data_IF_496560516358
#
_entry.id   IF_496560516358
#
_cell.length_a   1.000
_cell.length_b   1.000
_cell.length_c   1.000
_cell.angle_alpha   90.00
_cell.angle_beta   90.00
_cell.angle_gamma   90.00
#
_symmetry.space_group_name_H-M   'P 1'
#
loop_
_entity.id
_entity.type
_entity.pdbx_description
1 polymer ?
#
# COMPACT_ATOMS: atom_id res chain seq x y z
N UNK A 1 30.24 -1.09 13.78
CA UNK A 1 30.13 -0.85 15.42
C UNK A 1 29.43 0.55 15.18
N UNK A 2 28.86 0.74 16.34
CA UNK A 2 28.46 2.57 16.55
C UNK A 2 29.00 3.06 17.73
N UNK A 3 29.11 4.42 17.70
CA UNK A 3 30.03 5.06 18.76
C UNK A 3 30.08 4.39 19.93
N UNK A 4 29.14 3.85 20.43
CA UNK A 4 28.95 3.27 21.64
C UNK A 4 29.47 1.46 21.58
N UNK A 5 30.02 1.19 20.56
CA UNK A 5 30.40 -0.07 19.94
C UNK A 5 29.56 -1.58 19.36
N UNK A 6 28.34 -0.95 19.62
CA UNK A 6 27.12 -1.79 19.11
C UNK A 6 27.65 -2.72 17.67
N UNK A 7 27.51 -3.54 17.61
CA UNK A 7 27.53 -4.71 16.39
C UNK A 7 26.33 -4.96 15.62
N UNK A 8 26.11 -5.06 14.06
CA UNK A 8 25.53 -5.07 14.01
C UNK A 8 25.35 -6.14 12.78
N UNK A 9 24.32 -7.73 12.93
CA UNK A 9 24.94 -8.48 11.76
C UNK A 9 23.80 -8.44 10.65
N UNK A 10 24.37 -9.14 9.32
CA UNK A 10 23.20 -9.16 8.51
C UNK A 10 22.42 -10.10 8.31
N UNK A 11 21.28 -10.23 8.51
CA UNK A 11 20.72 -11.72 8.25
C UNK A 11 19.72 -11.53 6.68
N UNK A 12 19.69 -12.85 5.80
CA UNK A 12 18.88 -13.15 4.82
C UNK A 12 18.59 -14.06 4.66
N UNK A 13 17.70 -14.48 3.69
CA UNK A 13 17.34 -15.71 3.29
C UNK A 13 17.90 -15.77 1.68
N UNK A 14 18.33 -16.27 1.06
CA UNK A 14 18.21 -15.98 -0.58
C UNK A 14 18.10 -17.81 -0.95
N UNK A 15 17.70 -17.24 -2.49
CA UNK A 15 17.55 -18.58 -3.16
C UNK A 15 17.56 -17.72 -5.12
N UNK A 16 18.56 -17.73 -5.68
CA UNK A 16 18.44 -17.84 -6.93
C UNK A 16 18.89 -16.59 -7.03
N UNK A 17 19.31 -15.50 -6.52
CA UNK A 17 19.79 -13.99 -6.77
C UNK A 17 21.19 -13.72 -7.14
N UNK A 18 21.55 -14.45 -8.37
CA UNK A 18 23.06 -14.07 -8.57
C UNK A 18 22.79 -12.79 -9.01
N UNK A 19 22.05 -12.45 -10.08
CA UNK A 19 22.41 -10.95 -11.19
C UNK A 19 21.75 -9.80 -9.78
N UNK A 20 21.54 -10.30 -8.97
CA UNK A 20 21.28 -8.82 -8.02
C UNK A 20 21.49 -8.43 -6.60
N UNK A 21 22.05 -9.59 -5.79
CA UNK A 21 22.68 -9.97 -4.70
C UNK A 21 23.39 -9.40 -4.30
N UNK A 22 24.60 -9.12 -5.12
CA UNK A 22 25.87 -8.02 -5.23
C UNK A 22 25.58 -6.85 -4.81
N UNK A 23 24.34 -6.42 -5.37
CA UNK A 23 23.91 -4.83 -5.08
C UNK A 23 23.95 -4.12 -3.85
N UNK A 24 22.93 -5.33 -3.24
CA UNK A 24 22.40 -5.29 -1.98
C UNK A 24 23.39 -5.35 -1.12
N UNK A 25 24.56 -6.59 -1.51
CA UNK A 25 25.48 -6.67 -0.34
C UNK A 25 26.69 -5.50 -0.32
N UNK A 26 26.67 -4.82 -1.39
CA UNK A 26 27.43 -3.72 -1.33
C UNK A 26 26.84 -2.28 -0.73
N UNK A 27 25.27 -2.24 -0.99
CA UNK A 27 24.79 -1.13 0.21
C UNK A 27 24.98 -1.45 1.66
N UNK A 28 24.94 -2.52 2.14
CA UNK A 28 24.82 -2.51 3.78
C UNK A 28 26.25 -2.96 4.25
N UNK A 29 27.22 -3.08 3.22
CA UNK A 29 28.57 -3.38 3.66
C UNK A 29 29.03 -2.46 5.01
N UNK A 30 28.73 -0.76 4.73
CA UNK A 30 29.31 -0.11 5.09
C UNK A 30 28.71 0.06 7.43
N UNK A 31 27.71 -0.75 7.44
CA UNK A 31 27.37 -0.94 8.88
C UNK A 31 26.81 -2.02 9.22
N UNK A 32 27.44 -3.24 8.49
CA UNK A 32 27.32 -4.70 9.09
C UNK A 32 28.98 -4.67 9.95
N UNK A 33 29.09 -5.60 11.03
CA UNK A 33 30.13 -6.30 11.46
C UNK A 33 30.34 -7.86 11.32
N UNK A 34 29.14 -8.16 11.29
CA UNK A 34 29.11 -9.95 10.90
C UNK A 34 27.58 -9.90 10.05
N UNK A 35 27.90 -11.22 9.43
CA UNK A 35 26.76 -11.84 8.64
C UNK A 35 26.12 -12.95 8.74
N UNK A 36 25.38 -13.27 8.63
CA UNK A 36 24.37 -14.68 8.50
C UNK A 36 23.63 -15.09 7.27
N UNK A 37 23.94 -15.70 6.13
CA UNK A 37 23.14 -15.91 5.16
C UNK A 37 22.74 -16.76 5.08
N UNK A 38 21.59 -17.22 4.99
CA UNK A 38 21.01 -18.89 4.51
C UNK A 38 20.10 -19.19 3.59
N UNK A 39 21.03 -19.53 2.57
CA UNK A 39 20.65 -20.18 1.41
C UNK A 39 19.75 -21.12 0.94
N UNK A 40 18.52 -20.89 0.36
CA UNK A 40 17.35 -21.79 0.63
C UNK A 40 17.55 -23.10 -0.76
N UNK A 41 18.43 -22.82 -1.39
CA UNK A 41 18.60 -24.13 -2.27
C UNK A 41 18.57 -23.21 -4.03
N UNK A 42 19.89 -22.40 -4.11
CA UNK A 42 20.38 -21.36 -5.00
C UNK A 42 21.12 -22.78 -5.86
N UNK A 43 21.02 -22.24 -7.17
CA UNK A 43 21.72 -22.98 -8.32
C UNK A 43 22.54 -22.32 -9.71
N UNK A 44 22.40 -20.69 -9.19
CA UNK A 44 23.05 -20.19 -10.02
C UNK A 44 24.14 -19.08 -9.46
N UNK A 45 24.42 -19.71 -8.74
CA UNK A 45 26.04 -19.37 -8.17
C UNK A 45 26.05 -18.23 -7.22
N UNK A 46 24.94 -17.64 -6.99
CA UNK A 46 24.75 -17.05 -5.67
C UNK A 46 25.30 -16.82 -4.62
N UNK A 47 25.63 -18.18 -3.96
CA UNK A 47 26.66 -18.40 -2.76
C UNK A 47 28.17 -18.18 -2.72
N UNK A 48 28.49 -18.30 -4.31
CA UNK A 48 30.04 -17.95 -4.59
C UNK A 48 30.03 -16.51 -4.52
N UNK A 49 29.01 -15.51 -5.08
CA UNK A 49 29.12 -14.03 -5.31
C UNK A 49 28.88 -13.73 -3.82
N UNK A 50 28.22 -14.16 -2.72
CA UNK A 50 27.74 -13.74 -1.71
C UNK A 50 29.75 -14.08 -0.67
N UNK A 51 30.28 -15.18 -0.77
CA UNK A 51 31.44 -15.57 -0.38
C UNK A 51 32.06 -14.51 -1.02
N UNK A 52 32.22 -14.12 -1.89
CA UNK A 52 33.56 -13.02 -2.88
C UNK A 52 33.21 -12.02 -2.07
N UNK A 53 31.93 -11.53 -2.34
CA UNK A 53 31.61 -9.98 -2.02
C UNK A 53 31.87 -9.47 -0.68
N UNK A 54 31.79 -10.44 0.23
CA UNK A 54 31.50 -10.53 2.09
C UNK A 54 33.07 -11.38 2.47
N UNK A 55 34.10 -11.27 1.82
CA UNK A 55 35.30 -12.24 2.25
C UNK A 55 35.81 -11.73 2.78
N UNK A 56 36.30 -10.33 3.14
CA UNK A 56 36.33 -9.48 4.11
C UNK A 56 36.02 -9.00 5.71
N UNK A 57 34.30 -9.45 5.65
CA UNK A 57 33.71 -9.49 6.83
C UNK A 57 33.11 -10.63 7.51
N UNK A 58 33.54 -11.15 8.57
CA UNK A 58 33.07 -12.42 8.99
C UNK A 58 31.70 -12.29 9.32
N UNK A 59 31.46 -14.00 8.98
CA UNK A 59 30.20 -14.20 8.82
C UNK A 59 30.17 -15.84 7.94
N UNK A 60 29.18 -16.04 7.98
CA UNK A 60 28.63 -17.61 7.44
C UNK A 60 27.74 -17.79 6.34
N UNK A 61 27.72 -18.60 5.40
CA UNK A 61 26.78 -18.77 4.70
C UNK A 61 26.31 -20.70 5.09
N UNK A 62 24.86 -20.71 5.26
CA UNK A 62 24.01 -21.84 5.76
C UNK A 62 23.47 -22.03 4.61
N UNK A 63 23.58 -23.42 4.12
CA UNK A 63 22.58 -23.86 4.03
C UNK A 63 21.10 -24.52 4.63
N UNK A 64 19.61 -24.30 4.34
CA UNK A 64 19.07 -25.36 4.95
C UNK A 64 17.65 -25.12 4.02
N UNK A 65 16.48 -26.44 3.98
CA UNK A 65 15.61 -26.88 2.97
C UNK A 65 14.52 -25.27 3.16
N UNK A 66 14.00 -25.36 2.10
CA UNK A 66 12.90 -24.37 2.26
C UNK A 66 12.00 -24.95 2.73
N UNK A 67 11.60 -23.94 3.32
CA UNK A 67 9.47 -24.60 4.63
C UNK A 67 8.90 -23.25 3.80
N UNK A 68 9.06 -22.19 4.49
CA UNK A 68 7.98 -21.16 4.00
C UNK A 68 8.87 -19.89 4.50
N UNK A 69 8.71 -18.61 4.22
CA UNK A 69 9.01 -17.24 4.73
C UNK A 69 9.28 -16.70 5.98
N UNK A 70 8.16 -17.25 6.85
CA UNK A 70 8.32 -17.15 8.22
C UNK A 70 9.38 -17.63 9.08
N UNK A 71 9.44 -19.56 8.74
CA UNK A 71 10.21 -20.58 9.51
C UNK A 71 11.95 -19.97 8.70
N UNK A 72 11.95 -19.67 7.44
CA UNK A 72 13.39 -19.70 7.23
C UNK A 72 13.86 -18.27 7.54
N UNK A 73 13.16 -17.18 8.40
CA UNK A 73 13.64 -15.70 8.32
C UNK A 73 13.80 -15.97 9.96
N UNK A 74 13.01 -17.15 10.61
CA UNK A 74 13.28 -17.16 12.28
C UNK A 74 14.51 -18.00 12.13
N UNK A 75 14.91 -18.88 11.61
CA UNK A 75 15.74 -19.81 11.92
C UNK A 75 17.12 -18.87 11.21
N UNK A 76 16.91 -18.26 10.11
CA UNK A 76 18.23 -16.96 9.92
C UNK A 76 18.34 -15.93 11.43
N UNK A 77 17.40 -15.27 11.56
CA UNK A 77 17.55 -14.62 12.60
C UNK A 77 17.78 -14.91 13.85
N UNK A 78 17.44 -16.00 14.25
CA UNK A 78 18.04 -17.09 15.66
C UNK A 78 19.56 -17.61 14.93
N UNK A 79 20.11 -17.74 14.15
CA UNK A 79 21.34 -17.61 13.77
C UNK A 79 22.26 -16.91 13.51
N UNK A 80 21.74 -15.58 13.63
CA UNK A 80 22.04 -14.51 13.42
C UNK A 80 22.63 -13.80 15.10
N UNK A 81 21.66 -13.91 16.00
CA UNK A 81 21.59 -13.34 17.01
C UNK A 81 22.59 -13.57 17.63
N UNK A 82 23.28 -14.48 18.03
CA UNK A 82 24.90 -14.79 18.78
C UNK A 82 26.06 -13.38 18.61
N UNK A 83 26.25 -12.89 16.97
CA UNK A 83 27.04 -11.83 16.58
C UNK A 83 26.56 -11.24 16.30
N UNK A 84 26.07 -10.61 16.95
CA UNK A 84 25.28 -8.95 17.20
C UNK A 84 24.68 -8.39 18.17
N UNK A 85 24.77 -7.21 19.07
CA UNK A 85 23.46 -6.43 19.70
C UNK A 85 22.13 -6.54 18.81
N UNK A 86 22.56 -6.14 16.94
CA UNK A 86 21.18 -5.86 16.43
C UNK A 86 21.22 -7.20 15.40
N UNK A 87 20.28 -7.40 14.88
CA UNK A 87 20.38 -8.00 13.45
C UNK A 87 19.41 -7.21 12.19
N UNK A 88 19.81 -7.02 11.03
CA UNK A 88 19.77 -5.94 9.98
C UNK A 88 19.03 -7.42 9.08
N UNK A 89 18.00 -6.90 8.71
CA UNK A 89 17.07 -7.79 7.90
C UNK A 89 16.62 -7.16 6.51
N UNK A 90 16.95 -7.38 5.28
CA UNK A 90 17.44 -7.19 3.82
C UNK A 90 17.37 -8.28 3.10
N UNK A 91 15.95 -7.87 1.77
CA UNK A 91 16.16 -8.66 0.76
C UNK A 91 17.11 -8.69 -0.21
N UNK A 92 17.64 -9.55 -0.49
CA UNK A 92 18.07 -9.93 -1.68
C UNK A 92 18.26 -8.81 -3.04
N UNK A 93 16.89 -8.20 -3.32
CA UNK A 93 17.07 -7.73 -4.62
C UNK A 93 16.90 -5.91 -4.24
N UNK A 94 16.95 -5.73 -2.67
CA UNK A 94 16.76 -4.60 -2.31
C UNK A 94 18.16 -3.97 -2.23
N UNK A 95 18.39 -2.12 -1.58
CA UNK A 95 19.26 -1.78 -1.37
C UNK A 95 18.84 -0.83 -0.29
N UNK A 96 20.00 -1.19 0.82
CA UNK A 96 20.40 0.14 2.11
C UNK A 96 20.74 1.27 1.23
N UNK A 97 19.66 2.77 2.09
CA UNK A 97 20.33 3.75 1.11
C UNK A 97 19.51 4.93 2.36
N UNK A 98 20.42 5.87 2.09
CA UNK A 98 20.12 7.02 3.21
C UNK A 98 18.85 7.61 2.69
N UNK A 99 17.98 7.80 4.08
CA UNK A 99 16.75 8.56 4.08
C UNK A 99 16.17 9.13 3.06
N UNK A 100 17.05 10.09 3.76
CA UNK A 100 17.11 11.97 3.09
C UNK A 100 17.80 11.84 1.28
N UNK A 101 17.19 11.78 0.19
CA UNK A 101 17.55 11.87 -1.16
C UNK A 101 17.77 10.65 -1.92
N UNK A 102 17.59 9.33 -1.33
CA UNK A 102 18.05 7.89 -1.64
C UNK A 102 19.33 7.60 -2.32
N UNK A 103 20.22 8.00 -1.87
CA UNK A 103 21.51 7.74 -2.41
C UNK A 103 21.88 7.29 -1.33
N UNK A 104 23.23 6.60 -2.15
CA UNK A 104 23.93 5.09 -1.07
C UNK A 104 24.84 5.92 -0.09
N UNK A 105 24.86 4.55 1.01
CA UNK A 105 25.72 5.12 1.90
C UNK A 105 27.17 5.47 1.86
N UNK A 106 27.41 6.46 2.35
CA UNK A 106 28.70 6.93 2.16
C UNK A 106 29.78 5.37 2.67
N UNK A 107 30.54 5.06 2.55
CA UNK A 107 31.73 4.34 2.67
C UNK A 107 32.19 4.27 4.11
N UNK A 108 32.13 5.43 4.64
CA UNK A 108 32.01 5.64 5.98
C UNK A 108 31.18 6.26 6.78
N UNK A 109 29.73 5.83 6.69
CA UNK A 109 28.44 5.69 7.29
C UNK A 109 28.77 5.45 8.34
N UNK A 110 28.53 5.92 9.77
CA UNK A 110 28.49 5.42 11.10
C UNK A 110 26.61 5.30 11.75
N UNK A 111 26.49 4.53 12.18
CA UNK A 111 25.39 4.02 12.64
C UNK A 111 25.25 4.80 14.17
N UNK A 112 24.03 5.20 14.50
CA UNK A 112 24.06 6.06 15.66
C UNK A 112 23.96 5.00 16.95
N UNK A 113 24.23 5.56 17.78
CA UNK A 113 23.97 4.06 19.60
C UNK A 113 22.36 4.03 18.98
N UNK A 114 22.49 3.25 19.44
CA UNK A 114 21.11 1.96 19.20
C UNK A 114 20.96 1.96 20.88
N UNK A 115 19.19 2.27 21.23
CA UNK A 115 18.21 1.67 22.12
C UNK A 115 17.46 0.97 22.18
N UNK A 116 16.66 1.00 21.25
CA UNK A 116 15.26 0.61 21.19
C UNK A 116 15.00 -0.82 20.46
N UNK A 117 14.45 -1.56 21.05
CA UNK A 117 14.18 -2.98 20.46
C UNK A 117 13.92 -3.31 19.32
N UNK A 118 13.48 -2.07 18.37
CA UNK A 118 13.94 -2.91 17.15
C UNK A 118 13.77 -0.85 16.22
N UNK A 119 14.08 -1.16 14.71
CA UNK A 119 14.04 0.22 14.32
C UNK A 119 13.26 0.18 12.78
N UNK A 120 12.53 1.19 12.69
CA UNK A 120 11.55 1.13 11.74
C UNK A 120 12.74 2.08 10.04
N UNK A 121 12.73 0.98 9.22
CA UNK A 121 13.18 1.81 8.01
C UNK A 121 12.01 2.10 7.33
N UNK A 122 12.06 3.25 6.15
CA UNK A 122 11.84 3.49 5.25
C UNK A 122 11.45 2.93 3.86
N UNK A 123 10.44 1.73 3.33
CA UNK A 123 10.46 1.02 1.89
C UNK A 123 10.32 2.35 0.64
N UNK A 124 11.32 2.55 -0.28
CA UNK A 124 11.14 3.52 -1.36
C UNK A 124 10.55 2.10 -2.24
N UNK A 125 9.28 2.00 -2.56
CA UNK A 125 8.93 1.00 -3.97
C UNK A 125 8.64 2.16 -4.80
N UNK A 126 8.08 2.14 -6.54
CA UNK A 126 8.31 2.51 -7.13
C UNK A 126 7.24 3.74 -7.09
N UNK A 127 5.71 4.06 -6.55
CA UNK A 127 5.18 5.39 -6.62
C UNK A 127 4.81 4.92 -5.20
N UNK A 128 5.15 4.23 -4.30
CA UNK A 128 4.78 4.24 -2.59
C UNK A 128 6.12 4.25 -1.51
N UNK A 129 5.71 4.97 -0.35
CA UNK A 129 6.38 4.98 0.45
C UNK A 129 5.91 4.67 2.05
N UNK A 130 6.48 3.36 2.74
CA UNK A 130 6.02 3.06 3.76
C UNK A 130 6.96 2.15 5.00
N UNK A 131 6.95 2.59 6.51
CA UNK A 131 7.59 2.10 7.07
C UNK A 131 7.40 0.07 7.35
N UNK A 132 9.06 0.02 7.69
CA UNK A 132 9.09 -1.64 7.68
C UNK A 132 10.10 -1.90 8.98
N UNK A 133 9.93 -2.27 10.36
CA UNK A 133 10.79 -2.44 11.21
C UNK A 133 11.55 -3.74 9.77
N UNK A 134 13.49 -3.28 10.18
CA UNK A 134 13.74 -4.15 9.66
C UNK A 134 15.74 -4.06 10.64
N UNK A 135 15.44 -3.75 11.69
CA UNK A 135 16.37 -3.67 12.54
C UNK A 135 16.28 -4.41 13.33
N UNK A 136 16.69 -5.54 14.53
CA UNK A 136 16.04 -5.92 15.52
C UNK A 136 17.10 -6.21 16.47
N UNK A 137 17.09 -5.75 17.73
CA UNK A 137 17.75 -5.80 18.64
C UNK A 137 17.89 -7.68 19.71
N UNK A 138 18.98 -7.92 19.19
CA UNK A 138 19.18 -9.42 19.61
C UNK A 138 18.48 -10.22 20.89
N UNK A 139 19.16 -9.11 21.78
CA UNK A 139 18.48 -9.49 23.62
C UNK A 139 17.24 -10.03 23.46
N UNK A 140 16.28 -9.65 22.32
CA UNK A 140 14.73 -9.99 22.50
C UNK A 140 14.39 -10.76 21.55
N UNK A 141 13.20 -11.71 21.71
CA UNK A 141 13.05 -12.94 21.17
C UNK A 141 12.19 -12.56 19.90
N UNK A 142 12.38 -11.58 19.25
CA UNK A 142 11.84 -11.43 17.75
C UNK A 142 12.29 -12.59 16.85
N UNK A 143 11.01 -13.04 16.17
CA UNK A 143 10.76 -14.06 14.99
C UNK A 143 9.42 -13.27 14.13
N UNK A 144 10.04 -14.17 12.69
CA UNK A 144 9.11 -13.82 11.45
C UNK A 144 7.67 -15.09 11.73
N UNK A 145 6.34 -14.59 11.18
CA UNK A 145 5.54 -15.36 11.30
C UNK A 145 4.50 -14.97 9.67
N UNK A 146 3.80 -16.53 9.54
CA UNK A 146 3.23 -15.96 8.42
C UNK A 146 4.11 -17.11 7.18
N UNK A 147 3.58 -18.06 6.56
CA UNK A 147 4.20 -18.93 5.68
C UNK A 147 4.36 -17.83 4.38
N UNK A 148 3.49 -16.61 4.16
CA UNK A 148 4.23 -15.72 3.16
C UNK A 148 3.26 -14.28 3.81
N UNK A 149 4.13 -13.23 3.24
CA UNK A 149 3.74 -11.82 3.88
C UNK A 149 3.95 -11.72 5.05
N UNK A 150 5.02 -12.46 5.69
CA UNK A 150 5.16 -12.71 6.91
C UNK A 150 5.40 -11.30 7.82
N UNK A 151 5.57 -11.49 8.67
CA UNK A 151 5.31 -10.24 9.54
C UNK A 151 6.60 -10.20 11.12
N UNK A 152 7.58 -9.59 11.37
CA UNK A 152 8.20 -9.85 12.58
C UNK A 152 7.41 -9.52 14.12
N UNK A 153 7.78 -10.19 14.87
CA UNK A 153 6.90 -10.39 16.33
C UNK A 153 7.81 -10.21 17.67
N UNK A 154 7.52 -9.36 18.26
CA UNK A 154 8.19 -9.98 19.49
C UNK A 154 7.01 -9.72 20.69
N UNK A 155 6.68 -11.39 21.55
CA UNK A 155 5.46 -11.13 22.31
C UNK A 155 5.59 -9.69 23.57
N UNK A 156 6.76 -9.65 24.05
CA UNK A 156 6.86 -9.31 25.47
C UNK A 156 7.28 -7.64 25.33
N UNK A 157 7.03 -7.00 23.84
CA UNK A 157 6.97 -5.48 23.53
C UNK A 157 5.41 -4.80 22.98
N UNK A 158 5.31 -3.76 23.69
CA UNK A 158 4.86 -2.77 23.13
C UNK A 158 5.34 -2.03 22.43
N UNK A 159 5.01 -1.44 20.79
CA UNK A 159 5.46 -1.25 19.73
C UNK A 159 5.56 0.31 19.93
N UNK A 160 7.25 0.73 19.92
CA UNK A 160 7.36 2.03 19.75
C UNK A 160 7.86 2.50 18.48
N UNK A 161 7.56 3.20 17.53
CA UNK A 161 7.72 3.82 16.77
C UNK A 161 9.43 4.20 16.22
N UNK A 162 10.40 4.09 16.15
CA UNK A 162 11.68 4.66 16.45
C UNK A 162 12.28 4.44 14.94
N UNK A 163 12.12 5.45 13.98
CA UNK A 163 13.28 5.36 12.55
C UNK A 163 13.98 5.58 12.69
N UNK A 164 15.13 5.48 11.94
CA UNK A 164 16.26 5.40 11.56
C UNK A 164 16.64 6.68 10.30
N UNK A 165 17.36 7.32 10.06
CA UNK A 165 18.15 7.91 8.63
C UNK A 165 18.14 7.52 7.54
N UNK A 166 17.77 5.73 7.52
CA UNK A 166 17.97 4.65 6.65
C UNK A 166 16.16 4.20 6.29
N UNK A 167 16.67 3.86 4.67
CA UNK A 167 15.67 3.58 3.75
C UNK A 167 16.07 2.41 2.75
N UNK A 168 14.83 1.73 2.61
CA UNK A 168 15.28 0.51 2.05
C UNK A 168 14.41 0.69 0.28
N UNK A 169 14.86 1.01 -0.50
CA UNK A 169 14.68 0.83 -2.04
C UNK A 169 14.78 -0.91 -2.42
N UNK A 170 13.31 -0.29 -2.98
CA UNK A 170 13.21 -1.62 -3.35
C UNK A 170 13.41 -2.66 -4.54
N UNK A 171 13.98 -3.81 -4.84
CA UNK A 171 13.96 -4.31 -6.41
C UNK A 171 12.82 -4.60 -6.67
N UNK A 172 12.92 -4.28 -7.79
CA UNK A 172 11.81 -5.16 -8.76
C UNK A 172 12.41 -6.24 -9.67
N UNK A 173 13.35 -6.69 -9.62
CA UNK A 173 14.25 -7.49 -10.14
C UNK A 173 14.61 -8.70 -9.88
N UNK A 174 13.85 -9.17 -8.64
CA UNK A 174 14.38 -10.29 -8.13
C UNK A 174 13.43 -11.45 -8.89
N UNK A 175 14.02 -13.05 -8.47
CA UNK A 175 14.16 -14.26 -9.22
C UNK A 175 12.64 -14.48 -9.34
N UNK A 176 11.78 -14.01 -7.76
CA UNK A 176 10.01 -14.76 -7.64
C UNK A 176 9.50 -13.32 -8.62
N UNK A 177 9.40 -12.28 -9.26
CA UNK A 177 9.24 -11.27 -9.90
C UNK A 177 9.49 -11.36 -11.34
N UNK A 178 10.27 -12.39 -11.53
CA UNK A 178 10.67 -13.07 -12.97
C UNK A 178 9.59 -13.90 -13.57
N UNK A 179 8.97 -14.92 -12.36
CA UNK A 179 8.17 -16.06 -12.35
C UNK A 179 6.31 -15.53 -12.76
N UNK A 180 5.70 -15.89 -14.13
CA UNK A 180 4.70 -15.72 -14.74
C UNK A 180 3.46 -16.10 -13.58
N UNK A 181 3.69 -17.40 -12.86
CA UNK A 181 3.52 -18.78 -12.15
C UNK A 181 3.45 -17.69 -10.67
N UNK A 182 3.90 -16.79 -10.10
CA UNK A 182 4.19 -16.83 -9.05
C UNK A 182 2.69 -16.35 -8.05
N UNK A 183 1.77 -15.59 -8.79
CA UNK A 183 0.57 -15.28 -7.79
C UNK A 183 -0.40 -16.69 -7.51
N UNK A 184 -0.30 -17.58 -9.09
CA UNK A 184 -0.78 -18.64 -8.68
C UNK A 184 -0.38 -19.89 -7.55
N UNK A 185 1.04 -19.90 -7.58
CA UNK A 185 1.74 -20.84 -6.58
C UNK A 185 1.63 -19.92 -5.46
N UNK A 186 1.80 -18.67 -4.96
CA UNK A 186 1.11 -17.99 -4.02
C UNK A 186 -0.15 -18.46 -3.22
N UNK A 187 -1.29 -18.25 -3.97
CA UNK A 187 -2.33 -19.04 -3.99
C UNK A 187 -2.61 -20.66 -3.33
N UNK A 188 -1.75 -21.48 -3.66
CA UNK A 188 -1.58 -22.73 -3.70
C UNK A 188 -0.98 -22.46 -2.13
N UNK A 189 -0.24 -21.53 -1.82
CA UNK A 189 1.09 -21.92 -0.20
C UNK A 189 -0.35 -21.43 0.42
N UNK A 190 -1.12 -20.08 0.64
CA UNK A 190 -2.52 -20.19 1.44
C UNK A 190 -3.54 -20.89 1.34
N UNK A 191 -3.51 -22.01 0.18
CA UNK A 191 -4.90 -23.04 0.56
C UNK A 191 -3.79 -24.11 1.63
N UNK A 192 -3.01 -24.33 1.07
CA UNK A 192 -2.26 -25.44 1.94
C UNK A 192 -2.71 -24.93 3.36
N UNK A 193 -1.71 -23.53 3.76
CA UNK A 193 -1.88 -23.19 5.14
C UNK A 193 -2.60 -22.98 5.73
N UNK A 194 -4.05 -22.39 4.78
CA UNK A 194 -5.53 -22.63 5.37
C UNK A 194 -5.95 -23.69 6.21
N UNK A 195 -5.68 -24.88 5.20
CA UNK A 195 -5.83 -26.24 6.28
C UNK A 195 -5.37 -26.66 7.20
N UNK A 196 -4.37 -26.23 8.44
CA UNK A 196 -3.51 -26.86 9.40
C UNK A 196 -3.09 -25.72 10.21
N UNK A 197 -3.32 -24.68 9.65
CA UNK A 197 -3.20 -23.07 10.68
C UNK A 197 -4.45 -23.23 11.48
N UNK A 198 -4.13 -22.67 12.89
CA UNK A 198 -4.81 -22.59 13.63
C UNK A 198 -5.56 -21.65 14.57
N UNK A 199 -4.13 -20.74 14.24
CA UNK A 199 -3.86 -18.85 14.82
C UNK A 199 -4.88 -18.48 14.12
N UNK A 200 -6.27 -17.31 14.07
CA UNK A 200 -7.24 -17.16 13.79
C UNK A 200 -6.60 -15.41 13.15
N UNK A 201 -5.69 -15.15 13.65
CA UNK A 201 -5.39 -14.54 13.41
C UNK A 201 -4.46 -14.28 12.04
N UNK A 202 -3.75 -15.60 12.13
CA UNK A 202 -2.72 -15.62 10.71
C UNK A 202 -4.03 -16.28 9.84
N UNK A 203 -5.03 -17.03 10.21
CA UNK A 203 -6.42 -17.45 8.77
C UNK A 203 -6.82 -16.36 8.71
N UNK A 204 -6.98 -15.35 9.32
CA UNK A 204 -7.75 -13.88 8.72
C UNK A 204 -6.15 -13.68 7.70
N UNK A 205 -5.54 -13.33 8.33
CA UNK A 205 -4.36 -12.85 6.94
C UNK A 205 -4.28 -13.54 6.00
N UNK A 206 -4.03 -15.05 5.88
CA UNK A 206 -4.04 -16.02 4.62
C UNK A 206 -4.89 -15.72 3.91
N UNK A 207 -6.38 -15.70 4.59
CA UNK A 207 -7.34 -15.22 3.70
C UNK A 207 -7.33 -14.25 2.60
N UNK A 208 -7.41 -12.96 3.34
CA UNK A 208 -6.59 -12.07 3.24
C UNK A 208 -6.12 -12.19 1.65
N UNK A 209 -4.47 -12.61 1.97
CA UNK A 209 -3.50 -12.56 0.97
C UNK A 209 -3.80 -13.74 -0.41
N UNK A 210 -4.41 -15.10 0.41
CA UNK A 210 -4.92 -15.66 -0.89
C UNK A 210 -5.98 -14.99 -2.11
N UNK A 211 -7.23 -14.04 -1.45
CA UNK A 211 -7.55 -13.24 -2.13
C UNK A 211 -6.76 -12.18 -3.35
N UNK A 212 -5.87 -11.26 -2.29
CA UNK A 212 -5.14 -10.69 -3.54
C UNK A 212 -4.10 -11.71 -4.19
N UNK A 213 -4.14 -12.50 -3.93
CA UNK A 213 -2.87 -13.78 -4.67
C UNK A 213 -3.89 -14.13 -6.23
N UNK A 214 -5.45 -14.77 -6.00
CA UNK A 214 -6.46 -15.31 -7.09
C UNK A 214 -6.04 -14.04 -7.63
N UNK A 215 -6.75 -12.97 -7.09
CA UNK A 215 -6.74 -11.23 -7.57
C UNK A 215 -5.75 -10.95 -9.03
N UNK A 216 -4.52 -11.64 -8.44
CA UNK A 216 -3.46 -11.16 -8.99
C UNK A 216 -3.59 -12.58 -10.34
N UNK A 217 -3.54 -13.28 -10.14
CA UNK A 217 -3.72 -14.76 -10.85
C UNK A 217 -4.95 -14.75 -12.23
N UNK A 218 -5.77 -13.74 -11.88
CA UNK A 218 -6.91 -13.35 -12.84
C UNK A 218 -7.88 -14.57 -12.49
N UNK A 219 -8.28 -15.45 -11.57
CA UNK A 219 -9.21 -16.05 -10.48
C UNK A 219 -9.99 -15.36 -9.92
N UNK A 220 -10.66 -14.56 -10.76
CA UNK A 220 -12.01 -13.82 -9.95
C UNK A 220 -13.17 -14.12 -9.67
N UNK A 221 -13.72 -14.94 -9.76
CA UNK A 221 -14.60 -15.77 -8.98
C UNK A 221 -14.32 -16.66 -7.64
N UNK A 222 -13.05 -16.73 -7.59
CA UNK A 222 -12.00 -17.51 -6.15
C UNK A 222 -11.84 -15.76 -5.23
N UNK A 223 -10.93 -15.03 -6.32
CA UNK A 223 -11.06 -14.03 -5.01
C UNK A 223 -12.00 -13.04 -4.57
N UNK A 224 -13.39 -12.99 -5.62
CA UNK A 224 -13.71 -12.75 -5.07
C UNK A 224 -15.02 -13.49 -3.24
N UNK A 225 -14.94 -14.77 -3.98
CA UNK A 225 -15.69 -15.36 -2.63
C UNK A 225 -14.00 -15.89 -1.57
N UNK A 226 -13.28 -15.54 -1.83
CA UNK A 226 -12.06 -15.23 -0.64
C UNK A 226 -12.32 -14.26 0.34
N UNK A 227 -11.74 -13.02 -0.50
CA UNK A 227 -12.71 -11.49 -0.41
C UNK A 227 -13.99 -11.32 0.84
N UNK A 228 -15.15 -11.83 0.02
CA UNK A 228 -16.07 -12.09 1.02
C UNK A 228 -16.13 -13.17 2.26
N UNK A 229 -14.99 -13.96 2.44
CA UNK A 229 -14.82 -14.71 3.35
C UNK A 229 -13.64 -14.46 4.22
N UNK A 230 -13.17 -13.20 4.10
CA UNK A 230 -11.87 -12.58 5.23
C UNK A 230 -12.39 -11.76 5.28
N UNK A 231 -13.88 -11.07 5.41
CA UNK A 231 -14.92 -9.54 6.06
C UNK A 231 -15.66 -10.47 7.20
N UNK A 232 -16.09 -11.63 7.06
CA UNK A 232 -16.29 -11.83 8.39
C UNK A 232 -15.05 -12.90 9.36
N UNK A 233 -14.38 -12.52 9.28
CA UNK A 233 -13.34 -13.10 10.28
C UNK A 233 -12.94 -12.11 11.37
N UNK A 234 -12.72 -10.65 11.27
CA UNK A 234 -12.74 -9.93 12.43
C UNK A 234 -11.22 -9.47 11.98
N UNK A 235 -10.71 -9.34 13.22
CA UNK A 235 -9.32 -8.48 13.45
C UNK A 235 -9.04 -6.76 12.85
N UNK A 236 -8.20 -6.91 11.96
CA UNK A 236 -8.24 -5.65 11.69
C UNK A 236 -8.45 -4.91 10.43
N UNK A 237 -9.72 -3.76 10.78
CA UNK A 237 -10.31 -3.23 10.05
C UNK A 237 -10.39 -2.80 8.69
N UNK A 238 -8.68 -2.14 8.42
CA UNK A 238 -8.65 -1.87 7.34
C UNK A 238 -8.32 -3.01 5.95
N UNK A 239 -7.94 -4.32 6.49
CA UNK A 239 -7.90 -5.33 5.86
C UNK A 239 -9.52 -5.82 5.32
N UNK A 240 -10.64 -5.50 6.30
CA UNK A 240 -11.84 -5.68 6.11
C UNK A 240 -12.75 -5.24 5.03
N UNK A 241 -11.68 -3.69 5.15
CA UNK A 241 -12.21 -2.63 3.92
C UNK A 241 -11.70 -2.81 3.10
N UNK A 242 -10.69 -3.06 2.96
CA UNK A 242 -10.17 -3.36 1.34
C UNK A 242 -10.57 -4.51 0.61
N UNK A 243 -11.21 -5.83 1.37
CA UNK A 243 -11.43 -7.02 1.18
C UNK A 243 -13.35 -6.47 0.85
N UNK A 244 -13.93 -5.91 0.93
CA UNK A 244 -15.38 -5.48 0.84
C UNK A 244 -15.23 -4.41 -0.52
N UNK A 245 -13.74 -3.24 -0.56
CA UNK A 245 -13.97 -2.89 -1.80
C UNK A 245 -13.30 -3.58 -3.23
N UNK A 246 -12.34 -4.35 -2.85
CA UNK A 246 -11.60 -5.65 -3.35
C UNK A 246 -13.33 -6.42 -4.21
N UNK A 247 -13.44 -6.97 -3.47
CA UNK A 247 -15.00 -7.61 -3.92
C UNK A 247 -16.00 -6.53 -4.23
N UNK A 248 -16.54 -5.21 -4.50
CA UNK A 248 -17.28 -4.85 -4.78
C UNK A 248 -16.70 -4.46 -6.32
N UNK A 249 -15.24 -4.11 -6.46
CA UNK A 249 -14.93 -4.56 -7.35
C UNK A 249 -14.64 -5.55 -8.72
N UNK A 250 -14.34 -6.51 -7.88
CA UNK A 250 -14.71 -7.53 -9.12
C UNK A 250 -16.41 -8.05 -9.10
N UNK A 251 -16.86 -8.11 -8.24
CA UNK A 251 -18.46 -8.00 -8.76
C UNK A 251 -19.38 -7.40 -9.82
N UNK A 252 -18.46 -6.16 -10.16
CA UNK A 252 -18.82 -5.25 -11.31
C UNK A 252 -17.87 -6.09 -12.73
N UNK A 253 -16.31 -6.30 -12.53
CA UNK A 253 -15.82 -6.64 -13.23
C UNK A 253 -16.65 -8.46 -13.93
N UNK A 254 -17.36 -8.66 -13.03
CA UNK A 254 -18.02 -9.95 -13.36
C UNK A 254 -19.67 -9.74 -13.85
N UNK A 255 -19.96 -8.65 -13.76
CA UNK A 255 -21.45 -8.10 -14.24
C UNK A 255 -22.41 -8.85 -12.80
N UNK A 256 -22.39 -8.69 -12.00
CA UNK A 256 -23.13 -9.08 -11.24
C UNK A 256 -24.29 -8.55 -11.11
N UNK A 257 -25.10 -8.70 -10.29
CA UNK A 257 -26.60 -7.61 -9.90
C UNK A 257 -25.93 -6.10 -9.22
N UNK A 258 -26.54 -4.89 -9.40
CA UNK A 258 -26.68 -3.80 -9.52
C UNK A 258 -26.35 -3.59 -7.64
N UNK A 259 -27.74 -4.27 -7.42
CA UNK A 259 -27.93 -3.66 -5.87
C UNK A 259 -27.04 -4.84 -4.98
N UNK A 260 -26.85 -6.19 -5.38
CA UNK A 260 -25.30 -6.65 -4.45
C UNK A 260 -24.03 -5.71 -4.57
N UNK A 261 -24.12 -5.10 -5.68
CA UNK A 261 -22.52 -4.31 -5.74
C UNK A 261 -22.48 -3.44 -4.84
N UNK A 262 -23.96 -2.74 -5.47
CA UNK A 262 -23.90 -1.60 -4.16
C UNK A 262 -23.80 -1.91 -2.70
N UNK A 263 -24.48 -2.97 -2.29
CA UNK A 263 -24.44 -3.31 -0.91
C UNK A 263 -23.20 -4.02 -0.68
N UNK A 264 -22.60 -4.06 -1.56
CA UNK A 264 -20.68 -4.24 -0.93
C UNK A 264 -20.01 -3.37 -0.52
N UNK A 265 -20.03 -2.14 -1.81
CA UNK A 265 -19.52 -1.20 -1.22
C UNK A 265 -20.56 -0.33 -0.26
N UNK A 266 -21.46 -0.07 -0.12
CA UNK A 266 -22.25 0.49 1.22
C UNK A 266 -21.20 -0.27 2.60
N UNK A 267 -21.39 -1.52 2.75
CA UNK A 267 -20.10 -2.47 3.57
C UNK A 267 -18.77 -2.19 3.73
N UNK A 268 -18.41 -1.76 2.91
CA UNK A 268 -16.99 -1.08 2.70
C UNK A 268 -16.86 0.29 3.36
N UNK A 269 -17.96 1.03 3.35
CA UNK A 269 -18.38 2.54 3.63
C UNK A 269 -18.79 2.05 5.29
N UNK A 270 -19.07 1.85 5.34
CA UNK A 270 -19.81 1.04 6.88
C UNK A 270 -18.63 0.57 8.05
N UNK A 271 -17.66 0.20 6.83
CA UNK A 271 -16.42 -0.34 7.89
C UNK A 271 -15.30 0.71 8.58
N UNK A 272 -14.95 1.63 7.57
CA UNK A 272 -14.63 2.89 7.62
C UNK A 272 -15.15 3.40 6.38
N UNK A 273 -15.55 4.25 7.44
CA UNK A 273 -16.23 5.72 7.02
C UNK A 273 -15.39 7.12 6.07
N UNK A 274 -14.54 7.34 7.04
CA UNK A 274 -13.45 7.75 6.69
C UNK A 274 -12.63 7.72 5.45
N UNK A 275 -12.74 6.89 4.88
CA UNK A 275 -12.19 6.11 3.05
C UNK A 275 -12.98 7.12 2.08
N UNK A 276 -12.39 7.61 2.02
CA UNK A 276 -12.92 8.00 -0.03
C UNK A 276 -12.91 7.19 -1.02
N UNK A 277 -11.66 6.40 -1.23
CA UNK A 277 -11.73 5.00 -2.06
C UNK A 277 -12.87 4.83 -2.61
N UNK A 278 -13.75 3.79 -1.35
CA UNK A 278 -15.20 3.10 -1.91
C UNK A 278 -16.08 4.53 -2.46
N UNK A 279 -16.41 5.59 -1.83
CA UNK A 279 -17.34 6.55 -1.64
C UNK A 279 -16.66 7.15 -3.59
N UNK A 280 -15.73 7.09 -4.20
CA UNK A 280 -15.31 7.35 -5.13
C UNK A 280 -15.54 6.60 -6.41
N UNK A 281 -15.09 4.96 -6.19
CA UNK A 281 -15.59 3.87 -6.76
C UNK A 281 -17.38 3.62 -6.87
N UNK A 282 -17.99 3.86 -5.86
CA UNK A 282 -19.60 3.54 -5.82
C UNK A 282 -20.32 4.34 -6.81
N UNK A 283 -19.71 5.94 -6.44
CA UNK A 283 -20.05 7.20 -7.59
C UNK A 283 -19.60 6.97 -8.57
N UNK A 284 -18.57 6.21 -9.00
CA UNK A 284 -18.48 5.84 -10.39
C UNK A 284 -19.43 4.77 -11.14
N UNK A 285 -19.51 4.42 -10.13
CA UNK A 285 -19.92 2.90 -11.10
C UNK A 285 -21.62 3.06 -11.57
N UNK A 286 -22.31 3.56 -10.15
CA UNK A 286 -23.34 4.63 -10.18
C UNK A 286 -23.75 5.20 -11.57
N UNK A 287 -22.34 5.91 -11.71
CA UNK A 287 -22.27 6.73 -12.84
C UNK A 287 -22.34 5.90 -14.14
N UNK A 288 -21.21 5.29 -14.55
CA UNK A 288 -21.17 4.08 -15.24
C UNK A 288 -22.64 3.41 -15.63
N UNK A 289 -23.40 3.37 -14.88
CA UNK A 289 -24.91 2.44 -14.86
C UNK A 289 -26.25 3.53 -15.70
N UNK A 290 -25.42 5.17 -15.70
CA UNK A 290 -26.34 5.99 -15.37
C UNK A 290 -27.50 6.54 -14.45
N UNK A 291 -27.11 6.31 -13.05
CA UNK A 291 -27.86 5.90 -11.81
C UNK A 291 -27.13 7.60 -11.58
N UNK A 292 -27.55 8.61 -12.37
CA UNK A 292 -26.86 9.71 -11.55
C UNK A 292 -26.79 10.28 -10.21
N UNK A 293 -28.46 10.04 -10.00
CA UNK A 293 -28.54 11.13 -8.67
C UNK A 293 -27.84 9.87 -7.33
N UNK A 294 -27.93 8.73 -7.48
CA UNK A 294 -27.51 8.03 -6.76
C UNK A 294 -26.01 8.25 -6.80
N UNK A 295 -25.18 8.33 -8.17
CA UNK A 295 -23.83 8.78 -7.75
C UNK A 295 -23.59 10.20 -7.20
N UNK A 296 -24.53 11.09 -7.54
CA UNK A 296 -24.41 12.24 -6.58
C UNK A 296 -24.48 12.30 -4.98
N UNK A 297 -25.18 11.52 -4.61
CA UNK A 297 -25.10 11.37 -3.19
C UNK A 297 -24.18 10.51 -2.67
N UNK A 298 -23.78 9.62 -3.10
CA UNK A 298 -22.51 8.83 -2.88
C UNK A 298 -21.28 10.07 -3.27
N UNK A 299 -21.09 10.64 -4.66
CA UNK A 299 -20.03 11.59 -4.54
C UNK A 299 -20.32 12.96 -3.29
N UNK A 300 -20.96 13.29 -3.14
CA UNK A 300 -21.12 14.06 -2.09
C UNK A 300 -20.87 14.14 -0.86
N UNK A 301 -21.27 12.82 0.09
CA UNK A 301 -21.12 12.07 0.88
C UNK A 301 -19.48 12.06 1.43
N UNK A 302 -18.32 12.38 0.20
CA UNK A 302 -16.98 11.98 0.47
C UNK A 302 -16.31 13.47 0.37
N UNK A 303 -16.78 14.57 -0.49
CA UNK A 303 -16.32 16.03 -0.67
C UNK A 303 -15.69 16.41 0.64
N UNK A 304 -15.71 16.52 1.74
CA UNK A 304 -15.67 17.09 2.65
C UNK A 304 -14.61 16.46 3.33
N UNK A 305 -14.45 14.48 2.93
CA UNK A 305 -13.43 13.93 3.58
C UNK A 305 -11.82 14.50 3.60
N UNK A 306 -11.02 14.02 4.73
CA UNK A 306 -9.69 14.35 4.32
C UNK A 306 -8.96 12.82 4.33
N UNK A 307 -7.34 12.78 3.44
CA UNK A 307 -6.77 11.79 3.62
C UNK A 307 -6.30 11.23 4.92
N UNK A 308 -6.48 10.00 5.53
CA UNK A 308 -5.86 9.12 6.99
C UNK A 308 -4.38 9.71 7.23
N UNK A 309 -4.33 9.98 8.06
CA UNK A 309 -3.07 9.30 8.66
C UNK A 309 -2.06 8.42 8.49
N UNK A 310 -3.03 7.45 8.49
CA UNK A 310 -2.72 5.45 8.48
C UNK A 310 -4.18 5.41 7.63
N UNK A 311 -3.63 3.87 7.31
CA UNK A 311 -4.65 3.27 6.25
C UNK A 311 -3.76 2.55 5.22
N UNK A 312 -4.73 1.42 4.88
CA UNK A 312 -3.89 0.44 4.27
C UNK A 312 -4.38 0.86 2.51
N UNK A 313 -3.23 0.91 1.89
CA UNK A 313 -3.80 1.56 0.27
C UNK A 313 -4.05 3.14 0.17
N UNK A 314 -3.88 3.75 0.87
CA UNK A 314 -4.61 4.94 0.68
C UNK A 314 -4.18 5.82 -0.46
N UNK A 315 -5.10 6.11 -1.38
CA UNK A 315 -4.86 6.55 -2.43
C UNK A 315 -4.94 8.12 -2.75
N UNK A 316 -4.07 9.21 -2.13
CA UNK A 316 -4.55 10.44 -2.07
C UNK A 316 -5.01 11.16 -2.61
N UNK A 317 -4.88 10.66 -3.97
CA UNK A 317 -5.29 11.39 -5.23
C UNK A 317 -6.73 11.37 -5.40
N UNK A 318 -7.54 10.51 -4.64
CA UNK A 318 -8.68 11.06 -4.72
C UNK A 318 -9.47 11.40 -3.79
N UNK A 319 -8.50 12.32 -2.73
CA UNK A 319 -9.07 13.11 -2.07
C UNK A 319 -8.56 14.98 -2.24
N UNK A 320 -7.27 14.49 -2.94
CA UNK A 320 -6.96 15.64 -3.97
C UNK A 320 -7.96 16.34 -4.38
N UNK A 321 -8.09 15.48 -5.32
CA UNK A 321 -8.83 15.85 -6.47
C UNK A 321 -10.30 15.08 -7.03
N UNK A 322 -9.69 14.06 -6.98
CA UNK A 322 -9.99 12.78 -8.01
C UNK A 322 -12.08 12.30 -7.97
N UNK A 323 -12.63 12.70 -6.35
CA UNK A 323 -13.67 12.53 -6.03
C UNK A 323 -14.27 13.89 -6.57
N UNK A 324 -13.85 14.71 -6.12
CA UNK A 324 -14.51 16.83 -6.29
C UNK A 324 -14.62 16.30 -8.45
N UNK A 325 -13.20 16.00 -8.89
CA UNK A 325 -13.40 15.60 -10.32
C UNK A 325 -14.52 15.23 -10.77
N UNK A 326 -14.65 13.71 -9.97
CA UNK A 326 -15.99 12.98 -10.96
C UNK A 326 -17.14 13.81 -10.38
N UNK A 327 -17.36 14.47 -8.77
CA UNK A 327 -18.64 14.73 -8.76
C UNK A 327 -19.14 15.99 -9.22
N UNK A 328 -18.13 16.73 -10.12
CA UNK A 328 -18.16 18.03 -11.15
C UNK A 328 -19.30 17.24 -12.42
N UNK A 329 -18.55 16.13 -12.93
CA UNK A 329 -19.30 15.77 -14.07
C UNK A 329 -21.16 15.22 -13.53
N UNK A 330 -21.23 14.25 -12.90
CA UNK A 330 -22.05 14.08 -12.36
C UNK A 330 -23.19 15.12 -11.95
N UNK A 331 -22.74 15.80 -11.14
CA UNK A 331 -23.64 17.08 -10.90
C UNK A 331 -23.66 17.90 -11.94
N UNK A 332 -23.20 17.85 -13.18
CA UNK A 332 -23.69 18.51 -14.19
C UNK A 332 -25.21 17.76 -15.24
N UNK A 333 -24.79 16.31 -15.05
CA UNK A 333 -25.73 15.55 -15.78
C UNK A 333 -27.18 15.58 -14.58
N UNK A 334 -27.13 16.16 -13.09
CA UNK A 334 -27.95 15.99 -12.21
C UNK A 334 -28.60 17.34 -12.37
N UNK A 335 -28.39 18.32 -13.68
CA UNK A 335 -28.67 19.83 -12.98
C UNK A 335 -28.01 20.30 -12.45
N UNK A 336 -27.01 19.85 -11.47
CA UNK A 336 -26.99 20.93 -10.14
C UNK A 336 -25.82 21.82 -10.90
N UNK A 337 -25.97 22.80 -11.98
CA UNK A 337 -24.71 23.80 -12.20
C UNK A 337 -23.94 24.19 -11.79
N UNK A 338 -24.51 25.08 -10.26
CA UNK A 338 -23.96 25.88 -9.20
C UNK A 338 -22.62 24.73 -8.67
N UNK A 339 -23.02 23.37 -7.90
CA UNK A 339 -22.20 22.47 -7.68
C UNK A 339 -21.58 22.03 -8.56
N UNK A 340 -21.53 21.69 -9.89
CA UNK A 340 -20.63 21.20 -10.79
C UNK A 340 -19.32 22.77 -11.03
N UNK A 341 -19.89 24.00 -11.31
CA UNK A 341 -19.01 24.81 -11.60
C UNK A 341 -18.40 24.99 -10.38
N UNK A 342 -18.63 25.25 -8.95
CA UNK A 342 -17.88 25.50 -8.27
C UNK A 342 -17.00 24.17 -7.73
N UNK A 343 -17.16 23.10 -8.11
CA UNK A 343 -16.30 21.39 -7.91
C UNK A 343 -15.41 22.23 -9.10
N UNK A 344 -15.66 21.71 -10.38
CA UNK A 344 -14.88 22.40 -11.68
C UNK A 344 -13.75 23.61 -11.18
N UNK A 345 -13.98 24.47 -10.72
CA UNK A 345 -12.90 25.85 -10.13
C UNK A 345 -11.96 24.77 -9.15
N UNK A 346 -12.44 24.41 -8.17
CA UNK A 346 -11.59 23.86 -6.76
C UNK A 346 -10.51 22.91 -7.42
N UNK A 347 -11.41 21.84 -8.59
CA UNK A 347 -10.00 20.89 -9.32
C UNK A 347 -8.96 21.52 -9.83
N UNK A 348 -9.59 22.72 -10.91
CA UNK A 348 -9.01 23.21 -11.71
C UNK A 348 -7.72 24.17 -10.86
N UNK A 349 -7.76 24.56 -9.65
CA UNK A 349 -7.02 25.18 -8.92
C UNK A 349 -6.10 24.64 -8.27
N UNK A 350 -6.07 22.67 -7.97
CA UNK A 350 -5.11 22.04 -7.60
C UNK A 350 -4.26 21.70 -8.25
N UNK A 351 -2.64 21.88 -8.09
CA UNK A 351 -1.87 21.22 -8.78
C UNK A 351 -1.92 20.12 -9.41
N UNK A 352 -1.74 19.14 -8.21
CA UNK A 352 -1.88 17.50 -8.96
C UNK A 352 -2.74 17.07 -9.95
N UNK A 353 -3.94 17.95 -10.07
CA UNK A 353 -4.79 17.82 -11.17
C UNK A 353 -4.39 17.35 -12.53
N UNK A 354 -4.35 16.40 -13.25
CA UNK A 354 -3.74 16.09 -14.80
C UNK A 354 -3.94 17.10 -15.67
N UNK A 355 -2.43 17.26 -15.87
CA UNK A 355 -2.48 18.70 -17.38
C UNK A 355 -3.72 18.80 -18.38
N UNK A 356 -3.46 16.93 -19.31
CA UNK A 356 -4.26 17.03 -20.17
C UNK A 356 -5.70 16.97 -19.98
N UNK A 357 -6.32 16.62 -18.69
CA UNK A 357 -7.83 16.90 -17.92
C UNK A 357 -8.31 17.96 -17.71
N UNK A 358 -7.53 18.93 -18.13
CA UNK A 358 -7.66 20.43 -17.38
C UNK A 358 -9.02 21.24 -18.67
N UNK A 359 -8.72 20.96 -19.26
CA UNK A 359 -9.37 21.41 -21.23
C UNK A 359 -10.83 20.76 -20.78
N UNK A 360 -10.95 19.50 -20.54
CA UNK A 360 -12.57 19.17 -20.51
C UNK A 360 -12.96 19.36 -19.51
N UNK A 361 -12.23 19.71 -18.03
CA UNK A 361 -12.96 20.34 -16.82
C UNK A 361 -13.24 21.90 -16.83
N UNK A 362 -12.60 22.91 -18.03
CA UNK A 362 -12.69 24.26 -18.09
C UNK A 362 -14.30 24.20 -19.04
N UNK A 363 -14.19 23.51 -19.99
CA UNK A 363 -15.51 23.19 -21.16
C UNK A 363 -16.75 22.63 -20.38
N UNK A 364 -16.40 22.13 -19.61
CA UNK A 364 -17.66 21.78 -18.51
C UNK A 364 -17.95 22.34 -17.45
N UNK A 365 -17.21 23.29 -16.96
CA UNK A 365 -17.65 24.86 -16.16
C UNK A 365 -18.18 25.92 -17.27
N UNK A 366 -17.56 26.21 -18.35
CA UNK A 366 -18.18 27.00 -19.27
C UNK A 366 -19.91 26.29 -19.43
N UNK A 367 -20.05 25.20 -19.77
CA UNK A 367 -21.30 24.80 -19.80
C UNK A 367 -22.42 24.89 -18.63
N UNK A 368 -22.20 24.44 -17.31
CA UNK A 368 -22.82 24.90 -16.36
C UNK A 368 -22.85 26.44 -15.91
N UNK A 369 -21.68 27.01 -16.13
CA UNK A 369 -22.30 28.72 -16.18
C UNK A 369 -23.27 28.83 -17.24
N UNK A 370 -23.47 28.63 -18.56
CA UNK A 370 -24.19 28.83 -19.44
C UNK A 370 -25.95 28.68 -19.08
N UNK A 371 -25.86 27.35 -18.53
CA UNK A 371 -27.00 26.76 -18.18
C UNK A 371 -27.57 27.42 -16.61
N UNK A 372 -26.40 28.40 -15.92
CA UNK A 372 -27.17 29.16 -14.83
C UNK A 372 -27.88 30.84 -15.17
N UNK A 373 -26.86 31.01 -16.79
CA UNK A 373 -27.65 32.50 -17.11
C UNK A 373 -28.86 32.04 -17.65
N UNK A 374 -29.98 32.52 -17.28
CA UNK A 374 -31.47 32.46 -17.95
C UNK A 374 -31.47 33.18 -19.18
N UNK A 375 -32.13 32.40 -20.25
CA UNK A 375 -32.01 32.95 -21.65
C UNK A 375 -32.92 34.60 -21.48
N UNK A 376 -33.82 34.51 -20.97
CA UNK A 376 -34.75 35.52 -20.52
C UNK A 376 -34.06 36.93 -20.11
N UNK A 377 -32.70 37.46 -19.74
CA UNK A 377 -32.13 37.97 -19.52
C UNK A 377 -30.67 38.43 -20.40
N UNK A 378 -31.32 38.62 -21.91
CA UNK A 378 -30.27 39.52 -22.78
C UNK A 378 -31.17 41.11 -22.94
N UNK A 379 -30.28 41.66 -22.15
CA UNK A 379 -29.87 43.11 -22.26
C UNK A 379 -31.12 44.01 -23.09
N UNK A 380 -31.87 44.17 -21.75
CA UNK A 380 -32.75 45.39 -21.54
C UNK A 380 -32.82 45.79 -20.12
N UNK A 381 -31.93 47.03 -19.61
CA UNK A 381 -32.46 47.23 -18.03
C UNK A 381 -33.46 48.28 -18.41
N UNK A 382 -34.99 47.72 -17.45
CA UNK A 382 -36.10 48.49 -17.23
C UNK A 382 -35.46 48.71 -16.36
N UNK A 383 -35.65 49.97 -16.01
CA UNK A 383 -35.19 50.68 -14.55
C UNK A 383 -36.18 50.43 -13.69
N UNK A 384 -36.17 49.25 -12.89
CA UNK A 384 -37.15 49.35 -11.27
C UNK A 384 -36.99 51.19 -10.96
N UNK A 385 -37.48 51.67 -10.85
CA UNK A 385 -37.74 52.98 -10.36
C UNK A 385 -39.34 52.56 -9.75
N UNK A 386 -39.12 51.87 -8.76
CA UNK A 386 -40.43 51.97 -8.03
C UNK A 386 -40.62 53.42 -7.13
N UNK A 387 -41.45 54.07 -7.44
CA UNK A 387 -41.86 55.47 -6.80
C UNK A 387 -42.98 55.07 -5.75
N UNK A 388 -42.32 54.87 -4.82
CA UNK A 388 -43.25 54.24 -3.27
C UNK A 388 -44.30 55.25 -3.66
N UNK A 389 -45.73 54.72 -3.50
CA UNK A 389 -47.17 55.78 -3.01
C UNK A 389 -47.75 54.88 -2.17
N UNK A 390 -48.14 55.19 -0.83
CA UNK A 390 -48.86 54.26 0.23
C UNK A 390 -49.68 55.64 0.16
N UNK A 391 -51.07 54.77 -0.04
CA UNK A 391 -52.43 55.44 -0.08
C UNK A 391 -53.49 54.62 -0.29
N UNK A 392 -54.16 53.02 0.27
CA UNK A 392 -54.93 53.16 1.70
C UNK A 392 -54.89 52.01 1.69
#
# INVERSE_FOLDING_TARGET
>A
MTPSGQKICLSMIVKNEAPVIRRCLDSVRAIIDHWVIVDTGSTDGTQDIIRAALADVPGTLLERPWVDFGHNRTEALELARPHGDYTLVIDADDELIAAHGGTALPVNYKMPDLDAPGYTLQIHDTTMRYPRTQLFKNALPWRYRGVLHEFAECEELVWTDTSLPLAMRRGHDGARRRDESTYARDAEIFEKALKIEKDPYLLSRYMYYLANSYRDCGEKRKALQAYLNRTTMGFWEEEIYISYLGAALLMDNLDEPFDEVISCFDKAIAINPRRVEAVYYVSRYCQDKKRYVEAYHYAESGLELSAPTDGLFVQHWMYNYGLRDKFSVIAFNTGQYRACLSACISVLGCPEFPHEERQQRVEIARKALAKMVDPAWGANHSSYSAVYSPDW
#
